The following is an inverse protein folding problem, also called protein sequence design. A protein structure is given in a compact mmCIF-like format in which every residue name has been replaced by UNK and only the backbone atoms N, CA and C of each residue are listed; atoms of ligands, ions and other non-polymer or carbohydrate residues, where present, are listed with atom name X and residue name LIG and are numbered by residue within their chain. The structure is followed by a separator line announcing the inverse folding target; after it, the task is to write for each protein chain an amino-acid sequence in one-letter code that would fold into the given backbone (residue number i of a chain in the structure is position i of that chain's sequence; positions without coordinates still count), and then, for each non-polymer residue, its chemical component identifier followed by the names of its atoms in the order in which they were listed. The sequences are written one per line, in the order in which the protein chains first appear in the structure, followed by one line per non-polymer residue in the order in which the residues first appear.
data_IF_217175465837
#
_entry.id   IF_217175465837
#
_cell.length_a   1.000
_cell.length_b   1.000
_cell.length_c   1.000
_cell.angle_alpha   90.00
_cell.angle_beta   90.00
_cell.angle_gamma   90.00
#
_symmetry.space_group_name_H-M   'P 1'
#
loop_
_entity.id
_entity.type
_entity.pdbx_description
1 polymer ?
#
# COMPACT_ATOMS: atom_id res chain seq x y z
N UNK A 1 2.60 5.37 -8.06
CA UNK A 1 1.42 4.84 -6.74
C UNK A 1 0.07 5.94 -7.71
N UNK A 2 -0.66 4.84 -7.92
CA UNK A 2 -2.16 5.27 -8.86
C UNK A 2 -3.29 4.72 -7.80
N UNK A 3 -4.41 4.81 -7.71
CA UNK A 3 -5.83 4.49 -7.09
C UNK A 3 -5.41 3.38 -8.32
N UNK A 4 -5.59 1.88 -7.06
CA UNK A 4 -5.66 0.37 -7.75
C UNK A 4 -3.92 0.14 -8.01
N UNK A 5 -3.38 0.52 -7.70
CA UNK A 5 -2.25 0.13 -7.47
C UNK A 5 -1.69 -1.21 -6.07
N UNK A 6 -0.71 -2.30 -7.07
CA UNK A 6 -0.77 -3.06 -5.30
C UNK A 6 0.32 -2.29 -4.21
N UNK A 7 0.26 -2.16 -3.33
CA UNK A 7 1.41 -1.71 -2.29
C UNK A 7 2.08 -2.65 -1.12
N UNK A 8 3.34 -2.59 -0.72
CA UNK A 8 3.52 -3.84 0.44
C UNK A 8 3.82 -2.94 1.37
N UNK A 9 3.04 -2.71 2.59
CA UNK A 9 3.47 -1.84 3.75
C UNK A 9 4.55 -2.36 4.13
N UNK A 10 5.38 -1.80 5.58
CA UNK A 10 6.62 -1.98 6.08
C UNK A 10 6.77 -3.29 6.98
N UNK A 11 5.43 -4.07 7.29
CA UNK A 11 5.24 -4.89 7.45
C UNK A 11 4.91 -6.17 6.78
N UNK A 12 5.46 -6.66 5.28
CA UNK A 12 4.86 -7.41 4.43
C UNK A 12 3.93 -7.38 4.11
N UNK A 13 2.65 -6.06 4.48
CA UNK A 13 1.26 -6.83 4.33
C UNK A 13 1.00 -6.09 2.40
N UNK A 14 0.45 -7.04 2.20
CA UNK A 14 0.00 -6.89 0.62
C UNK A 14 -1.72 -5.99 0.85
N UNK A 15 -1.60 -5.00 0.06
CA UNK A 15 -2.64 -4.32 -0.31
C UNK A 15 -2.92 -3.64 -1.87
N UNK A 16 -3.83 -3.16 -1.94
CA UNK A 16 -4.45 -2.16 -2.91
C UNK A 16 -4.70 -0.88 -2.38
N UNK A 17 -4.61 0.25 -3.05
CA UNK A 17 -4.26 1.76 -3.28
C UNK A 17 -6.13 1.92 -3.48
N UNK A 18 -6.83 2.10 -2.53
CA UNK A 18 -8.18 2.41 -2.99
C UNK A 18 -8.22 4.22 -2.64
N UNK A 19 -7.71 4.57 -1.85
CA UNK A 19 -7.55 6.66 -1.87
C UNK A 19 -6.33 6.67 -2.31
N UNK A 20 -5.90 8.06 -2.54
CA UNK A 20 -4.97 8.85 -2.48
C UNK A 20 -5.25 10.20 -1.62
N UNK A 21 -4.79 10.44 -0.25
CA UNK A 21 -4.60 11.93 0.22
C UNK A 21 -3.11 12.41 -0.51
N UNK A 22 -3.82 14.01 0.25
CA UNK A 22 -2.18 14.66 0.27
C UNK A 22 -0.83 13.67 1.31
N UNK A 23 -1.26 13.33 2.65
CA UNK A 23 -0.34 13.55 3.39
C UNK A 23 -0.53 11.26 3.26
N UNK A 24 -1.30 10.94 3.03
CA UNK A 24 -1.74 9.30 3.79
C UNK A 24 -2.07 8.63 2.32
N UNK A 25 -2.42 7.59 2.43
CA UNK A 25 -2.94 6.50 1.53
C UNK A 25 -3.85 5.57 2.05
N UNK A 26 -5.17 5.44 1.50
CA UNK A 26 -6.13 4.59 1.94
C UNK A 26 -5.90 3.22 1.00
N UNK A 27 -5.27 1.98 2.13
CA UNK A 27 -5.00 0.97 1.37
C UNK A 27 -6.00 -0.22 1.97
N UNK A 28 -6.68 -1.06 0.97
CA UNK A 28 -7.63 -2.23 1.25
C UNK A 28 -6.48 -3.13 1.34
N UNK A 29 -6.85 -4.46 2.45
CA UNK A 29 -5.68 -5.34 2.37
C UNK A 29 -6.40 -6.45 2.32
N UNK A 30 -7.85 -6.08 2.57
CA UNK A 30 -8.94 -7.67 2.30
C UNK A 30 -10.25 -6.86 2.65
N UNK A 31 -11.55 -7.64 2.11
CA UNK A 31 -12.83 -7.22 2.02
C UNK A 31 -13.23 -6.27 3.34
N UNK A 32 -13.61 -5.13 3.53
CA UNK A 32 -14.30 -4.66 4.54
C UNK A 32 -13.14 -3.90 5.42
N UNK A 33 -11.57 -4.46 5.51
CA UNK A 33 -10.52 -4.16 5.95
C UNK A 33 -9.47 -2.88 5.37
N UNK A 34 -9.93 -1.97 5.57
CA UNK A 34 -8.60 -0.29 4.99
C UNK A 34 -8.15 0.04 5.87
N UNK A 35 -6.85 0.12 6.29
CA UNK A 35 -5.69 0.78 6.68
C UNK A 35 -5.39 2.31 6.17
N UNK A 36 -5.30 3.39 6.68
CA UNK A 36 -4.64 4.84 6.47
C UNK A 36 -3.41 4.63 6.72
N UNK A 37 -2.94 4.46 5.62
CA UNK A 37 -1.18 4.98 5.98
C UNK A 37 -0.70 6.39 5.80
N UNK A 38 0.31 6.46 5.88
CA UNK A 38 1.24 7.73 5.93
C UNK A 38 2.05 7.64 4.74
N UNK A 39 2.20 8.35 3.73
CA UNK A 39 3.30 8.04 2.54
C UNK A 39 4.53 7.56 3.06
N UNK A 40 5.27 8.57 4.47
CA UNK A 40 6.60 7.79 5.12
C UNK A 40 6.37 6.58 5.33
N UNK A 41 5.34 5.49 5.19
CA UNK A 41 5.16 4.24 5.90
C UNK A 41 5.12 3.21 4.45
N UNK A 42 4.25 3.36 3.36
CA UNK A 42 4.10 2.85 2.44
C UNK A 42 5.12 2.84 1.21
N UNK A 43 5.47 1.78 1.33
CA UNK A 43 6.13 1.33 0.19
C UNK A 43 5.48 0.71 -1.41
N UNK A 44 5.74 1.61 -1.96
CA UNK A 44 4.91 1.31 -3.89
C UNK A 44 5.73 -0.08 -3.80
N UNK A 45 4.93 -0.95 -4.16
CA UNK A 45 4.85 -2.31 -5.05
C UNK A 45 5.97 -2.37 -5.77
N UNK A 46 7.21 -1.83 -6.01
CA UNK A 46 8.21 -2.52 -7.06
C UNK A 46 8.59 -3.79 -6.84
N UNK A 47 8.17 -4.48 -7.86
CA UNK A 47 8.17 -6.22 -8.04
C UNK A 47 9.54 -6.40 -7.73
N UNK A 48 10.22 -6.25 -6.90
CA UNK A 48 11.82 -6.58 -6.39
C UNK A 48 11.96 -6.47 -5.03
N UNK A 49 11.01 -7.46 -4.53
CA UNK A 49 10.98 -8.30 -3.10
C UNK A 49 10.77 -9.75 -3.39
N UNK A 50 11.63 -10.47 -4.61
CA UNK A 50 12.27 -11.24 -4.50
C UNK A 50 13.90 -11.45 -5.36
N UNK A 51 14.74 -11.48 -4.41
CA UNK A 51 16.22 -12.30 -5.04
C UNK A 51 16.69 -12.48 -3.76
N UNK A 52 17.42 -13.87 -3.39
CA UNK A 52 18.28 -13.56 -2.04
C UNK A 52 19.32 -12.81 -2.24
#
# INVERSE_FOLDING_TARGET
MKVGDKVVTAGGIHGRIKEIGETWFLVEVADGVKLKFEKTSVFASSSDVTTP
#
